data_IF_546180201552
#
_entry.id   IF_546180201552
#
_cell.length_a   1.000
_cell.length_b   1.000
_cell.length_c   1.000
_cell.angle_alpha   90.00
_cell.angle_beta   90.00
_cell.angle_gamma   90.00
#
_symmetry.space_group_name_H-M   'P 1'
#
loop_
_entity.id
_entity.type
_entity.pdbx_description
1 polymer ?
#
# COMPACT_ATOMS: atom_id res chain seq x y z
N UNK A 1 -25.86 -6.97 -3.02
CA UNK A 1 -25.79 -5.22 -2.86
C UNK A 1 -24.23 -5.00 -2.14
N UNK A 2 -23.68 -4.11 -2.89
CA UNK A 2 -22.65 -3.48 -2.67
C UNK A 2 -22.51 -3.43 -1.07
N UNK A 3 -21.34 -3.69 -0.02
CA UNK A 3 -21.30 -3.21 0.74
C UNK A 3 -20.68 -1.92 1.13
N UNK A 4 -21.27 -1.20 2.49
CA UNK A 4 -21.39 0.14 2.91
C UNK A 4 -20.85 0.49 4.64
N UNK A 5 -19.66 0.69 4.56
CA UNK A 5 -18.82 0.40 5.91
C UNK A 5 -18.92 2.13 5.98
N UNK A 6 -19.06 2.94 7.14
CA UNK A 6 -18.93 4.10 7.25
C UNK A 6 -19.40 5.28 6.24
N UNK A 7 -20.65 4.95 5.10
CA UNK A 7 -20.71 5.63 4.60
C UNK A 7 -20.49 5.98 3.15
N UNK A 8 -19.04 5.09 3.40
CA UNK A 8 -18.56 4.03 2.08
C UNK A 8 -18.77 3.40 1.29
N UNK A 9 -18.93 3.70 0.33
CA UNK A 9 -19.53 2.21 -0.65
C UNK A 9 -18.13 1.64 -1.05
N UNK A 10 -18.06 -0.04 -1.03
CA UNK A 10 -17.10 -0.52 -1.27
C UNK A 10 -17.45 -0.73 -3.07
N UNK A 11 -16.42 -0.91 -3.54
CA UNK A 11 -16.67 -1.38 -5.51
C UNK A 11 -16.96 -2.48 -5.37
N UNK A 12 -18.01 -2.68 -6.05
CA UNK A 12 -18.69 -3.78 -6.61
C UNK A 12 -18.53 -4.17 -8.18
N UNK A 13 -17.98 -3.31 -8.90
CA UNK A 13 -17.78 -3.62 -10.77
C UNK A 13 -17.27 -4.94 -10.94
N UNK A 14 -17.38 -5.36 -11.93
CA UNK A 14 -16.92 -6.76 -12.41
C UNK A 14 -15.82 -6.52 -11.68
N UNK A 15 -14.92 -5.81 -12.26
CA UNK A 15 -12.77 -5.81 -12.19
C UNK A 15 -13.34 -5.54 -10.44
N UNK A 16 -13.86 -4.71 -9.81
CA UNK A 16 -13.40 -4.65 -8.72
C UNK A 16 -13.59 -5.84 -7.53
N UNK A 17 -14.47 -6.91 -8.05
CA UNK A 17 -15.35 -7.75 -7.72
C UNK A 17 -13.62 -8.75 -7.62
N UNK A 18 -12.72 -8.75 -9.13
CA UNK A 18 -12.07 -9.85 -9.53
C UNK A 18 -10.98 -9.42 -8.88
N UNK A 19 -10.93 -8.10 -8.51
CA UNK A 19 -9.18 -7.58 -7.47
C UNK A 19 -9.24 -7.93 -6.58
N UNK A 20 -11.09 -7.88 -5.72
CA UNK A 20 -10.83 -8.37 -4.62
C UNK A 20 -10.59 -9.98 -4.65
N UNK A 21 -11.08 -10.91 -5.14
CA UNK A 21 -10.98 -12.25 -5.10
C UNK A 21 -9.37 -12.32 -5.24
N UNK A 22 -8.36 -11.64 -5.88
CA UNK A 22 -7.25 -12.22 -5.99
C UNK A 22 -6.17 -11.75 -5.26
N UNK A 23 -6.77 -10.69 -4.53
CA UNK A 23 -6.24 -10.64 -3.00
C UNK A 23 -6.91 -11.98 -2.05
N UNK A 24 -7.42 -12.18 -2.32
CA UNK A 24 -8.55 -13.33 -1.28
C UNK A 24 -7.29 -14.29 -1.70
N UNK A 25 -7.33 -14.82 -2.95
CA UNK A 25 -6.19 -15.91 -3.25
C UNK A 25 -5.25 -15.78 -2.83
N UNK A 26 -4.05 -14.87 -2.90
CA UNK A 26 -2.88 -15.07 -2.84
C UNK A 26 -2.58 -13.93 -1.48
N UNK A 27 -3.22 -12.49 -1.11
CA UNK A 27 -3.26 -12.59 0.40
C UNK A 27 -3.31 -13.23 1.67
N UNK A 28 -2.87 -12.72 2.76
CA UNK A 28 -3.18 -13.46 3.72
C UNK A 28 -4.63 -12.60 4.69
N UNK A 29 -5.46 -13.08 5.32
CA UNK A 29 -6.50 -12.48 5.96
C UNK A 29 -5.67 -11.10 6.77
N UNK A 30 -4.44 -10.76 6.99
CA UNK A 30 -4.02 -9.54 7.67
C UNK A 30 -3.77 -8.73 6.48
N UNK A 31 -3.50 -8.83 5.27
CA UNK A 31 -3.52 -8.28 4.32
C UNK A 31 -4.74 -7.54 3.33
N UNK A 32 -5.65 -8.64 3.92
CA UNK A 32 -6.58 -8.47 2.45
C UNK A 32 -7.50 -7.40 3.85
N UNK A 33 -7.25 -7.50 5.28
CA UNK A 33 -8.08 -6.65 6.16
C UNK A 33 -7.41 -5.30 6.24
N UNK A 34 -6.58 -4.98 6.10
CA UNK A 34 -5.54 -3.95 5.39
C UNK A 34 -5.74 -3.18 4.42
N UNK A 35 -5.93 -4.05 3.76
CA UNK A 35 -6.23 -3.09 2.29
C UNK A 35 -7.59 -2.96 2.04
N UNK A 36 -8.70 -3.14 2.96
CA UNK A 36 -10.11 -2.70 2.62
C UNK A 36 -9.78 -1.45 3.62
N UNK A 37 -9.44 -1.28 4.93
CA UNK A 37 -8.84 -0.76 5.92
C UNK A 37 -8.25 0.56 5.42
N UNK A 38 -7.37 0.43 4.67
CA UNK A 38 -6.73 1.32 3.23
C UNK A 38 -7.54 2.23 2.09
N UNK A 39 -8.42 1.20 1.72
CA UNK A 39 -9.24 2.18 0.97
C UNK A 39 -9.87 2.90 1.87
N UNK A 40 -10.71 2.44 2.62
CA UNK A 40 -11.82 3.28 3.86
C UNK A 40 -11.54 4.24 4.29
N UNK A 41 -10.35 4.11 4.37
CA UNK A 41 -9.94 5.39 5.33
C UNK A 41 -9.22 6.45 4.69
N UNK A 42 -8.83 5.89 3.56
CA UNK A 42 -8.82 6.63 2.32
C UNK A 42 -9.87 7.35 1.72
N UNK A 43 -10.67 6.99 1.52
CA UNK A 43 -12.48 7.74 1.13
C UNK A 43 -12.37 8.33 2.12
N UNK A 44 -12.90 8.17 3.10
CA UNK A 44 -12.83 9.41 4.71
C UNK A 44 -12.14 10.24 4.40
N UNK A 45 -10.74 10.33 4.61
CA UNK A 45 -9.79 11.11 4.51
C UNK A 45 -10.44 12.13 3.31
N UNK A 46 -10.07 11.54 1.95
CA UNK A 46 -10.95 12.50 0.68
C UNK A 46 -12.27 12.98 0.88
N UNK A 47 -13.20 12.64 1.37
CA UNK A 47 -14.69 13.02 1.80
C UNK A 47 -14.20 14.42 3.36
N UNK A 48 -13.62 14.24 4.02
CA UNK A 48 -13.48 14.68 5.05
C UNK A 48 -12.59 16.20 4.58
N UNK A 49 -12.21 15.96 3.26
CA UNK A 49 -10.69 17.31 2.72
C UNK A 49 -11.79 17.71 1.46
N UNK A 50 -12.99 17.60 0.70
CA UNK A 50 -13.90 17.59 -0.03
C UNK A 50 -13.13 17.06 -1.28
N UNK A 51 -12.42 15.90 -1.80
CA UNK A 51 -11.60 15.59 -2.72
C UNK A 51 -12.69 14.91 -3.43
N UNK A 52 -12.91 15.69 -4.98
CA UNK A 52 -13.14 14.47 -5.94
C UNK A 52 -12.01 13.47 -6.71
N UNK A 53 -13.10 12.41 -6.39
CA UNK A 53 -11.94 11.03 -5.93
C UNK A 53 -12.65 9.83 -7.09
N UNK A 54 -12.21 9.33 -7.69
CA UNK A 54 -12.65 8.13 -8.56
C UNK A 54 -12.46 6.91 -7.60
N UNK A 55 -13.65 5.88 -6.94
CA UNK A 55 -13.81 4.97 -5.66
C UNK A 55 -12.92 4.20 -5.76
N UNK A 56 -12.96 3.79 -7.45
CA UNK A 56 -12.56 2.07 -7.90
C UNK A 56 -11.22 2.54 -8.25
N UNK A 57 -10.58 3.35 -9.04
CA UNK A 57 -9.27 3.54 -8.85
C UNK A 57 -8.54 4.13 -7.59
N UNK A 58 -9.27 4.51 -6.81
CA UNK A 58 -8.09 4.12 -5.12
C UNK A 58 -8.33 2.86 -4.78
N UNK A 59 -9.82 2.48 -5.09
CA UNK A 59 -9.68 0.71 -4.61
C UNK A 59 -9.09 0.24 -5.01
N UNK A 60 -8.53 0.16 -6.14
CA UNK A 60 -7.66 -0.67 -7.15
C UNK A 60 -6.45 -0.69 -6.21
N UNK A 61 -5.93 0.83 -6.51
CA UNK A 61 -4.63 1.16 -5.58
C UNK A 61 -4.76 0.45 -3.84
N UNK A 62 -5.48 0.77 -3.27
CA UNK A 62 -5.57 0.27 -2.07
C UNK A 62 -5.39 -1.73 -1.97
N UNK A 63 -6.34 -2.33 -3.07
CA UNK A 63 -5.91 -3.94 -2.82
C UNK A 63 -4.81 -4.29 -3.54
N UNK A 64 -4.02 -3.57 -4.20
CA UNK A 64 -3.08 -3.86 -5.06
C UNK A 64 -1.69 -3.74 -4.08
N UNK A 65 -1.63 -2.48 -3.46
CA UNK A 65 -0.43 -2.19 -2.74
C UNK A 65 0.66 -3.00 -2.25
N UNK A 66 0.46 -3.88 -1.53
CA UNK A 66 0.96 -4.49 -0.41
C UNK A 66 1.30 -6.22 -1.26
N UNK A 67 0.61 -6.59 -2.25
CA UNK A 67 0.95 -8.21 -3.44
C UNK A 67 1.92 -8.42 -3.51
N UNK A 68 2.76 -7.45 -3.79
CA UNK A 68 4.60 -7.88 -4.07
C UNK A 68 4.88 -8.32 -2.36
N UNK A 69 4.47 -8.24 -1.47
CA UNK A 69 4.75 -9.18 -0.15
C UNK A 69 4.20 -10.44 -0.30
N UNK A 70 3.51 -10.89 -1.05
CA UNK A 70 3.18 -12.30 -1.18
C UNK A 70 3.99 -13.42 -2.02
N UNK A 71 4.32 -14.72 -1.84
CA UNK A 71 4.34 -15.25 -2.20
C UNK A 71 4.46 -15.49 -4.04
N UNK A 72 3.15 -15.25 -4.66
CA UNK A 72 3.04 -14.94 -6.08
C UNK A 72 3.28 -14.04 -6.80
N UNK A 73 3.56 -12.92 -5.93
CA UNK A 73 3.78 -11.27 -6.78
C UNK A 73 5.55 -10.99 -6.54
N UNK A 74 6.08 -11.47 -5.15
CA UNK A 74 7.45 -10.76 -4.79
C UNK A 74 8.35 -11.17 -6.04
N UNK A 75 9.31 -10.58 -6.94
CA UNK A 75 10.59 -10.67 -7.33
C UNK A 75 11.61 -11.02 -6.30
N UNK A 76 12.82 -11.21 -6.84
CA UNK A 76 14.37 -11.06 -6.22
C UNK A 76 15.28 -9.98 -6.66
N UNK A 77 14.58 -8.88 -7.30
CA UNK A 77 15.40 -7.98 -7.33
C UNK A 77 14.86 -6.65 -7.71
N UNK A 78 13.11 -6.41 -7.31
CA UNK A 78 12.90 -5.24 -7.16
C UNK A 78 12.33 -4.88 -5.80
N UNK A 79 11.93 -4.14 -5.58
CA UNK A 79 10.91 -3.14 -4.22
C UNK A 79 9.57 -3.87 -4.34
N UNK A 80 8.90 -4.10 -2.96
CA UNK A 80 7.49 -4.70 -3.06
C UNK A 80 6.58 -4.18 -3.80
N UNK A 81 7.02 -2.91 -3.40
CA UNK A 81 5.98 -1.82 -4.35
C UNK A 81 5.75 -1.75 -5.19
N UNK A 82 7.06 -1.43 -6.19
CA UNK A 82 7.08 -2.08 -8.05
C UNK A 82 6.43 -3.12 -7.65
N UNK A 83 6.87 -4.48 -7.30
CA UNK A 83 6.47 -5.97 -7.34
C UNK A 83 4.72 -5.31 -7.82
N UNK A 84 4.21 -5.33 -6.47
CA UNK A 84 2.70 -4.35 -6.37
C UNK A 84 2.19 -3.56 -7.34
N UNK A 85 2.60 -2.72 -8.06
CA UNK A 85 2.22 -1.59 -8.85
C UNK A 85 2.29 -2.46 -10.26
N UNK A 86 3.55 -3.48 -10.12
CA UNK A 86 3.61 -3.73 -11.56
C UNK A 86 2.33 -4.55 -11.88
N UNK A 87 1.72 -5.50 -10.90
CA UNK A 87 0.92 -6.64 -10.68
C UNK A 87 -0.57 -6.00 -11.17
N UNK A 88 -1.10 -4.63 -10.31
CA UNK A 88 -1.80 -3.83 -10.79
C UNK A 88 -1.98 -3.47 -12.18
N UNK A 89 -0.76 -2.85 -12.60
CA UNK A 89 -0.74 -2.48 -13.93
C UNK A 89 -0.82 -3.36 -15.09
N UNK A 90 -0.77 -4.60 -15.03
CA UNK A 90 -0.58 -5.89 -15.66
C UNK A 90 -2.02 -6.62 -15.38
N UNK A 91 -2.63 -6.36 -14.40
CA UNK A 91 -4.44 -6.88 -14.40
C UNK A 91 -5.44 -5.92 -14.92
N UNK A 92 -5.27 -4.52 -14.73
CA UNK A 92 -6.05 -3.37 -15.21
C UNK A 92 -5.83 -3.00 -16.53
N UNK A 93 -4.42 -3.55 -17.25
CA UNK A 93 -3.94 -3.80 -18.76
C UNK A 93 -4.82 -4.86 -19.64
N UNK A 94 -4.38 -5.96 -18.70
CA UNK A 94 -5.47 -7.13 -19.05
C UNK A 94 -7.41 -7.47 -19.30
N UNK A 95 -7.66 -6.10 -18.33
CA UNK A 95 -9.03 -5.72 -18.47
C UNK A 95 -9.75 -4.36 -19.40
N UNK A 96 -8.44 -3.94 -20.25
CA UNK A 96 -8.44 -2.68 -21.28
C UNK A 96 -8.44 -1.83 -20.73
N UNK A 97 -8.27 -1.03 -19.48
CA UNK A 97 -7.67 -0.11 -18.97
C UNK A 97 -6.99 0.59 -19.78
N UNK A 98 -6.89 2.09 -20.36
CA UNK A 98 -5.65 2.74 -21.26
C UNK A 98 -4.59 2.78 -19.79
N UNK A 99 -3.12 3.45 -20.54
CA UNK A 99 -2.34 3.17 -20.02
C UNK A 99 -2.26 4.45 -19.15
N UNK A 100 -2.90 5.61 -19.28
CA UNK A 100 -2.90 6.64 -18.38
C UNK A 100 -3.35 6.54 -16.72
N UNK A 101 -4.37 5.44 -17.19
CA UNK A 101 -5.43 5.37 -15.83
C UNK A 101 -4.35 4.36 -15.05
N UNK A 102 -3.79 2.90 -15.64
CA UNK A 102 -2.95 2.06 -15.05
C UNK A 102 -1.75 2.62 -14.67
N UNK A 103 -1.18 3.56 -15.20
CA UNK A 103 0.17 4.28 -14.92
C UNK A 103 -0.24 5.25 -13.58
N UNK A 104 -1.24 5.76 -13.54
CA UNK A 104 -2.02 6.54 -12.17
C UNK A 104 -2.23 5.37 -11.28
N UNK A 105 -2.42 4.62 -11.31
CA UNK A 105 -2.76 3.46 -10.08
C UNK A 105 -1.34 2.53 -9.39
N UNK A 106 -0.74 2.34 -10.58
CA UNK A 106 0.48 2.03 -10.42
C UNK A 106 1.45 3.18 -10.01
N UNK A 107 1.60 4.12 -10.13
CA UNK A 107 2.10 5.75 -8.99
C UNK A 107 1.59 5.32 -7.40
N UNK A 108 -0.21 5.43 -7.58
CA UNK A 108 -0.71 5.27 -6.61
C UNK A 108 0.18 4.35 -5.36
N UNK A 109 0.39 2.89 -6.64
CA UNK A 109 1.22 1.50 -5.01
C UNK A 109 2.60 2.06 -5.02
N UNK A 110 3.43 2.06 -6.06
CA UNK A 110 4.84 2.45 -5.90
C UNK A 110 5.11 3.54 -4.94
N UNK A 111 4.66 4.41 -4.96
CA UNK A 111 4.83 5.82 -3.89
C UNK A 111 4.06 5.52 -2.16
N UNK A 112 3.10 4.57 -2.33
CA UNK A 112 2.57 4.26 -0.62
C UNK A 112 3.25 4.51 0.47
N UNK A 113 4.23 4.09 0.02
CA UNK A 113 5.81 3.60 1.56
C UNK A 113 6.83 5.25 1.64
N UNK A 114 6.27 6.17 0.96
CA UNK A 114 6.81 7.41 0.38
C UNK A 114 6.43 8.65 1.01
N UNK A 115 6.99 9.12 2.11
CA UNK A 115 6.26 10.28 2.70
C UNK A 115 6.26 11.45 2.09
N UNK A 116 4.97 12.30 2.18
CA UNK A 116 5.27 13.45 1.61
C UNK A 116 4.48 13.56 -0.17
N UNK A 117 5.57 13.37 -0.72
CA UNK A 117 5.37 13.22 -2.21
C UNK A 117 4.07 12.63 -2.56
N UNK A 118 2.96 11.99 -2.81
CA UNK A 118 1.77 11.67 -2.59
C UNK A 118 0.99 12.42 -2.71
N UNK A 119 0.97 13.34 -1.69
CA UNK A 119 0.09 14.38 -1.30
C UNK A 119 0.12 15.78 -2.37
N UNK A 120 1.20 15.66 -2.69
CA UNK A 120 1.30 16.71 -4.25
C UNK A 120 0.96 16.14 -5.61
N UNK A 121 0.25 14.93 -5.89
CA UNK A 121 0.13 14.37 -6.74
C UNK A 121 -1.51 14.11 -6.71
N UNK A 122 -2.35 13.63 -7.75
CA UNK A 122 -3.77 13.21 -7.63
C UNK A 122 -3.88 12.85 -6.71
N UNK A 123 -5.60 13.06 -6.31
CA UNK A 123 -6.76 12.46 -5.05
C UNK A 123 -6.14 11.11 -5.22
N UNK A 124 -6.02 10.14 -5.70
CA UNK A 124 -6.73 8.61 -5.77
C UNK A 124 -4.67 8.51 -5.35
N UNK A 125 -3.66 8.86 -6.11
CA UNK A 125 -2.54 8.41 -5.18
C UNK A 125 -1.89 9.22 -4.25
N UNK A 126 -2.59 10.10 -3.55
CA UNK A 126 -2.49 10.71 -2.55
C UNK A 126 -3.33 10.39 -1.17
N UNK A 127 -4.67 9.61 -1.21
CA UNK A 127 -5.14 8.71 -0.61
C UNK A 127 -5.33 7.20 -0.38
N UNK A 128 -4.47 6.51 -1.62
CA UNK A 128 -3.91 5.38 -0.84
C UNK A 128 -2.45 5.45 0.02
N UNK A 129 -2.16 6.40 -0.22
CA UNK A 129 -0.68 6.75 0.79
C UNK A 129 -1.43 7.18 1.93
N UNK A 130 -2.97 7.82 2.61
CA UNK A 130 -3.12 8.67 3.58
C UNK A 130 -4.15 7.55 4.19
N UNK A 131 -4.48 6.52 3.65
CA UNK A 131 -4.95 5.22 4.03
C UNK A 131 -3.88 4.43 4.82
N UNK A 132 -2.46 4.17 3.82
CA UNK A 132 -1.45 3.49 4.99
C UNK A 132 -0.96 4.15 5.93
N UNK A 133 -1.10 5.64 6.15
CA UNK A 133 -0.80 6.10 7.24
C UNK A 133 -1.79 6.51 8.20
N UNK A 134 -2.59 6.21 8.37
CA UNK A 134 -3.84 6.56 8.98
C UNK A 134 -3.60 4.83 9.80
N UNK A 135 -3.92 3.67 8.81
CA UNK A 135 -3.95 2.10 9.23
C UNK A 135 -2.39 1.59 9.97
N UNK A 136 -1.25 2.60 9.51
CA UNK A 136 -0.13 1.74 9.84
C UNK A 136 0.51 2.75 10.85
N UNK A 137 0.64 3.55 10.46
CA UNK A 137 1.40 4.74 11.56
C UNK A 137 0.49 5.63 12.89
N UNK A 138 -0.76 5.62 12.35
CA UNK A 138 -1.91 6.49 13.13
C UNK A 138 -1.91 8.09 12.41
N UNK A 139 -1.40 8.00 11.39
CA UNK A 139 -0.98 9.27 10.85
C UNK A 139 -2.43 10.13 10.15
N UNK A 140 -2.68 11.12 10.28
CA UNK A 140 -4.47 11.62 9.88
C UNK A 140 -5.83 10.97 10.77
N UNK A 141 -5.39 10.67 12.10
CA UNK A 141 -6.58 9.54 12.26
C UNK A 141 -7.50 10.92 13.02
N UNK A 142 -7.25 12.15 13.24
CA UNK A 142 -7.81 13.42 13.44
C UNK A 142 -8.88 13.71 12.45
N UNK A 143 -8.56 13.68 10.97
CA UNK A 143 -8.86 13.94 9.87
C UNK A 143 -10.88 12.64 9.47
N UNK A 144 -10.46 11.33 10.33
CA UNK A 144 -11.56 10.67 10.82
C UNK A 144 -12.14 10.52 11.71
N UNK A 145 -13.46 10.85 11.49
CA UNK A 145 -14.70 10.70 12.50
C UNK A 145 -14.45 9.38 13.67
N UNK A 146 -14.38 9.51 15.28
CA UNK A 146 -14.00 8.35 16.05
C UNK A 146 -15.56 7.37 15.38
N UNK A 147 -16.23 7.68 14.97
CA UNK A 147 -18.06 6.80 14.69
C UNK A 147 -17.32 6.11 13.32
N UNK A 148 -16.80 6.92 12.19
CA UNK A 148 -16.65 6.19 11.06
C UNK A 148 -15.23 5.02 11.58
N UNK A 149 -14.50 5.71 12.13
CA UNK A 149 -13.45 4.67 12.64
C UNK A 149 -13.41 3.93 13.14
N UNK A 150 -14.15 3.63 14.21
CA UNK A 150 -14.72 2.43 14.71
C UNK A 150 -15.50 1.50 14.04
N UNK A 151 -16.70 1.82 13.47
CA UNK A 151 -17.39 1.17 12.06
C UNK A 151 -16.53 0.43 10.87
N UNK A 152 -15.04 1.26 11.15
CA UNK A 152 -14.13 0.48 9.88
C UNK A 152 -13.59 -0.59 10.71
N UNK A 153 -12.51 -0.60 11.61
CA UNK A 153 -12.41 -1.57 12.70
C UNK A 153 -13.65 -2.35 13.31
N UNK A 154 -14.22 -2.62 13.31
CA UNK A 154 -15.64 -3.64 13.47
C UNK A 154 -15.93 -4.71 12.30
N UNK A 155 -15.38 -4.15 10.77
CA UNK A 155 -15.99 -4.39 9.77
C UNK A 155 -14.26 -5.33 8.99
N UNK A 156 -13.67 -4.50 9.96
CA UNK A 156 -12.31 -5.03 9.42
C UNK A 156 -11.33 -5.20 10.30
N UNK A 157 -11.52 -6.16 11.40
CA UNK A 157 -10.39 -5.65 12.42
C UNK A 157 -9.17 -5.65 12.55
N UNK A 158 -8.12 -5.23 13.52
CA UNK A 158 -6.88 -5.49 13.44
C UNK A 158 -6.27 -6.51 14.48
N UNK A 159 -6.44 -7.88 14.23
CA UNK A 159 -5.96 -9.13 14.83
C UNK A 159 -4.15 -8.89 14.57
N UNK A 160 -3.44 -8.89 15.86
CA UNK A 160 -2.42 -8.77 15.76
C UNK A 160 -1.59 -7.94 15.14
N UNK A 161 -2.06 -7.05 14.53
CA UNK A 161 -1.92 -5.97 12.99
C UNK A 161 -0.17 -5.77 13.43
N UNK A 162 0.12 -5.14 14.56
CA UNK A 162 1.17 -4.44 14.85
C UNK A 162 2.69 -5.66 14.62
N UNK A 163 2.29 -6.61 14.77
CA UNK A 163 3.13 -7.67 15.15
C UNK A 163 3.16 -8.72 13.37
N UNK A 164 2.08 -8.96 13.28
CA UNK A 164 2.22 -9.99 11.74
C UNK A 164 2.05 -8.77 10.56
N UNK A 165 1.94 -7.45 10.75
CA UNK A 165 2.91 -6.89 9.33
C UNK A 165 4.00 -6.52 9.77
N UNK A 166 4.72 -6.28 10.66
CA UNK A 166 6.61 -6.68 10.50
C UNK A 166 6.69 -7.97 10.27
N UNK A 167 6.02 -8.69 10.41
CA UNK A 167 6.50 -10.07 10.08
C UNK A 167 6.58 -10.03 8.49
N UNK A 168 5.35 -9.80 8.10
CA UNK A 168 4.76 -9.56 6.34
C UNK A 168 5.67 -9.02 5.73
N UNK A 169 6.28 -7.68 6.10
CA UNK A 169 7.33 -6.89 5.59
C UNK A 169 8.77 -8.11 5.43
N UNK A 170 8.80 -8.48 6.61
CA UNK A 170 10.23 -9.20 6.83
C UNK A 170 9.84 -10.17 6.12
N UNK A 171 9.35 -11.17 5.74
CA UNK A 171 8.83 -12.29 4.46
C UNK A 171 8.62 -11.76 3.28
N UNK A 172 8.33 -10.47 3.03
CA UNK A 172 8.60 -10.24 1.92
C UNK A 172 9.43 -9.49 0.73
N UNK A 173 10.18 -9.49 2.10
CA UNK A 173 11.87 -8.67 1.06
C UNK A 173 12.93 -9.00 2.40
N UNK A 174 13.21 -10.19 2.65
CA UNK A 174 14.29 -10.82 3.87
C UNK A 174 15.29 -10.55 2.59
N UNK A 175 14.67 -11.70 1.64
CA UNK A 175 15.41 -12.35 0.82
C UNK A 175 15.77 -11.81 -0.39
N UNK A 176 15.77 -10.26 -0.23
CA UNK A 176 16.22 -9.18 -1.41
C UNK A 176 16.57 -7.89 -0.56
N UNK A 177 17.37 -7.83 0.33
CA UNK A 177 17.96 -6.89 1.20
C UNK A 177 18.35 -5.68 0.18
N UNK A 178 18.96 -5.77 -0.88
CA UNK A 178 19.36 -4.66 -1.41
C UNK A 178 18.51 -3.85 -2.05
N UNK A 179 17.42 -4.00 -1.93
CA UNK A 179 15.92 -3.32 -2.59
C UNK A 179 15.48 -2.30 -1.59
N UNK A 180 15.96 -2.33 -0.08
CA UNK A 180 15.68 -1.78 0.82
C UNK A 180 16.20 -0.39 1.05
N UNK A 181 17.23 0.34 0.26
CA UNK A 181 18.38 1.46 0.27
C UNK A 181 16.92 2.62 0.17
N UNK A 182 17.65 3.52 0.87
CA UNK A 182 16.86 4.86 1.10
C UNK A 182 14.96 4.45 1.07
N UNK A 183 14.48 3.92 1.63
CA UNK A 183 13.38 3.26 1.66
C UNK A 183 13.11 3.16 3.87
N UNK A 184 11.83 3.01 4.24
CA UNK A 184 11.64 2.33 5.56
C UNK A 184 11.85 0.23 5.55
N UNK A 185 12.08 0.42 4.38
CA UNK A 185 11.97 -1.34 4.56
C UNK A 185 13.19 -1.55 5.43
N UNK A 186 14.17 -0.96 5.23
CA UNK A 186 15.41 -0.60 5.96
C UNK A 186 15.36 -0.97 7.30
N UNK A 187 14.56 -0.22 7.43
CA UNK A 187 14.69 -0.23 9.31
C UNK A 187 13.84 -1.69 9.92
N UNK A 188 12.81 -2.35 9.13
CA UNK A 188 12.41 -3.57 9.31
C UNK A 188 13.39 -4.34 9.00
N UNK A 189 14.05 -4.18 8.19
CA UNK A 189 15.53 -5.46 7.99
C UNK A 189 16.44 -5.30 9.18
N UNK A 190 16.77 -4.03 9.73
CA UNK A 190 17.72 -3.50 10.48
C UNK A 190 17.21 -4.20 11.99
N UNK A 191 15.86 -4.22 12.03
CA UNK A 191 15.18 -4.68 13.71
C UNK A 191 14.94 -6.32 13.33
N UNK A 192 14.92 -7.03 12.10
CA UNK A 192 14.37 -8.35 12.11
C UNK A 192 15.03 -9.45 11.44
N UNK A 193 16.55 -8.71 10.71
CA UNK A 193 17.30 -9.78 9.51
C UNK A 193 18.44 -9.87 10.90
N UNK A 194 19.26 -10.59 11.42
CA UNK A 194 20.35 -10.56 12.00
C UNK A 194 21.49 -10.39 10.83
N UNK A 195 22.52 -9.76 11.22
CA UNK A 195 23.63 -9.39 10.32
C UNK A 195 23.24 -8.06 9.31
N UNK A 196 21.87 -8.20 9.07
CA UNK A 196 21.65 -6.55 8.45
C UNK A 196 22.25 -5.59 8.82
N UNK A 197 22.45 -4.41 8.10
CA UNK A 197 22.90 -2.83 8.64
C UNK A 197 22.33 -2.16 7.80
N UNK A 198 21.28 -1.32 7.95
CA UNK A 198 20.90 0.08 7.20
C UNK A 198 22.05 0.55 6.33
N UNK A 199 22.01 0.42 5.12
CA UNK A 199 22.71 1.34 4.49
C UNK A 199 22.85 2.75 4.93
N UNK A 200 23.82 3.49 4.71
CA UNK A 200 23.74 4.99 5.16
C UNK A 200 24.43 6.33 4.09
N UNK A 201 23.90 6.58 3.71
CA UNK A 201 23.87 7.31 2.38
C UNK A 201 25.13 8.39 2.33
N UNK A 202 25.43 8.72 3.58
CA UNK A 202 26.96 9.35 3.57
C UNK A 202 28.06 8.40 3.29
N UNK A 203 28.34 7.22 3.79
CA UNK A 203 28.57 6.15 3.80
C UNK A 203 28.69 5.57 2.22
N UNK A 204 28.24 5.45 1.81
CA UNK A 204 28.18 5.47 0.04
C UNK A 204 28.75 6.54 -0.79
N UNK A 205 28.37 7.78 -0.26
CA UNK A 205 29.26 9.01 -0.68
C UNK A 205 30.53 8.83 -0.88
N UNK A 206 31.25 8.26 0.88
CA UNK A 206 32.56 8.36 0.76
C UNK A 206 33.14 6.97 0.20
N UNK A 207 32.68 5.78 -0.23
CA UNK A 207 32.99 4.86 -1.10
C UNK A 207 33.14 5.00 -2.30
N UNK A 208 32.58 6.46 -2.72
CA UNK A 208 32.61 6.37 -4.08
C UNK A 208 33.71 6.45 -4.89
N UNK A 209 34.29 5.70 -6.06
CA UNK A 209 35.87 5.35 -5.95
C UNK A 209 36.06 6.98 -7.37
N UNK A 210 35.62 7.89 -7.62
CA UNK A 210 35.57 9.28 -8.19
C UNK A 210 36.21 10.34 -7.50
N UNK A 211 37.28 10.39 -7.58
CA UNK A 211 38.50 11.41 -7.33
C UNK A 211 37.87 12.70 -6.67
N UNK A 212 36.79 13.09 -5.64
CA UNK A 212 36.33 14.43 -5.40
C UNK A 212 37.05 15.18 -4.07
#
# INVERSE_FOLDING_TARGET
MSEVVAGIRIPDSKLAREATELLRDHGTPLLFAHSLRVYLFGAIRGRSRELVVDHELLYFGAVFHDLGLTAKYRSHDHRFEIDSANAARDFLRSHGLDEATAGMVWDAIALHTTPEIPWHKRPEIALVTGGVEADVLGDGLEEIPAADRDAVLAAYPRIDFKRETVRAFTDGFAHKPATTLGTMNSDVLERTLPGYRRPNFCDLIAANPLAG
#
